data_IF_433820984439
#
_entry.id   IF_433820984439
#
_cell.length_a   1.000
_cell.length_b   1.000
_cell.length_c   1.000
_cell.angle_alpha   90.00
_cell.angle_beta   90.00
_cell.angle_gamma   90.00
#
_symmetry.space_group_name_H-M   'P 1'
#
loop_
_entity.id
_entity.type
_entity.pdbx_description
1 polymer ?
#
# COMPACT_ATOMS: atom_id res chain seq x y z
N UNK A 1 25.29 5.52 -6.84
CA UNK A 1 26.46 5.13 -6.49
C UNK A 1 25.61 3.89 -6.13
N UNK A 2 26.53 2.56 -6.16
CA UNK A 2 26.18 1.13 -5.89
C UNK A 2 26.64 1.08 -4.07
N UNK A 3 25.63 0.50 -3.21
CA UNK A 3 25.31 0.58 -2.01
C UNK A 3 25.38 -0.85 -1.43
N UNK A 4 26.44 -1.52 -0.62
CA UNK A 4 26.75 -2.53 0.13
C UNK A 4 26.83 -2.49 0.75
N UNK A 5 26.80 -3.41 2.32
CA UNK A 5 26.69 -3.91 3.75
C UNK A 5 27.37 -2.70 4.45
N UNK A 6 26.36 -1.53 4.21
CA UNK A 6 26.19 -0.34 4.99
C UNK A 6 24.88 -0.46 5.68
N UNK A 7 24.76 0.15 7.09
CA UNK A 7 23.56 -0.09 8.02
C UNK A 7 23.32 1.37 7.65
N UNK A 8 23.87 2.73 7.52
CA UNK A 8 22.83 4.09 7.67
C UNK A 8 23.63 4.53 6.38
N UNK A 9 22.52 5.30 5.84
CA UNK A 9 23.17 6.06 4.41
C UNK A 9 22.55 7.32 4.55
N UNK A 10 23.17 8.04 4.28
CA UNK A 10 22.48 9.88 4.21
C UNK A 10 22.96 10.09 3.61
N UNK A 11 21.52 10.96 2.96
CA UNK A 11 21.72 11.71 1.06
C UNK A 11 22.67 13.55 2.24
N UNK A 12 23.06 14.07 1.29
CA UNK A 12 23.77 15.64 0.96
C UNK A 12 23.14 16.58 0.95
N UNK A 13 23.27 17.49 0.14
CA UNK A 13 22.74 18.71 -0.12
C UNK A 13 21.99 18.38 -1.99
N UNK A 14 20.65 18.41 -1.98
CA UNK A 14 21.29 18.49 -3.86
C UNK A 14 19.96 17.13 -4.03
N UNK A 15 19.80 16.62 -5.15
CA UNK A 15 19.27 14.85 -5.42
C UNK A 15 20.16 13.93 -5.27
N UNK A 16 19.90 13.17 -4.43
CA UNK A 16 20.05 12.34 -3.94
C UNK A 16 19.73 10.66 -4.47
N UNK A 17 20.48 9.83 -5.55
CA UNK A 17 20.06 8.74 -6.20
C UNK A 17 20.96 7.80 -5.96
N UNK A 18 20.35 6.69 -5.37
CA UNK A 18 20.80 5.58 -4.84
C UNK A 18 20.61 3.97 -5.76
N UNK A 19 21.53 3.65 -5.90
CA UNK A 19 21.02 1.83 -6.19
C UNK A 19 21.91 0.68 -4.69
N UNK A 20 21.38 0.34 -4.34
CA UNK A 20 21.40 -0.70 -3.75
C UNK A 20 22.28 -1.96 -4.03
N UNK A 21 23.15 -2.71 -3.53
CA UNK A 21 23.83 -3.35 -4.18
C UNK A 21 22.67 -4.75 -4.83
N UNK A 22 23.36 -5.84 -5.73
CA UNK A 22 22.67 -7.26 -5.64
C UNK A 22 22.68 -8.44 -5.13
N UNK A 23 23.27 -8.19 -3.67
CA UNK A 23 22.90 -8.94 -2.24
C UNK A 23 21.70 -8.50 -1.88
N UNK A 24 20.98 -8.80 -0.43
CA UNK A 24 20.04 -8.54 0.11
C UNK A 24 20.22 -7.46 1.02
N UNK A 25 20.14 -6.38 0.94
CA UNK A 25 20.28 -5.15 1.33
C UNK A 25 19.36 -5.14 2.66
N UNK A 26 20.18 -4.14 4.21
CA UNK A 26 18.97 -4.04 5.45
C UNK A 26 19.86 -2.85 5.54
N UNK A 27 19.36 -1.67 5.60
CA UNK A 27 19.75 -0.03 5.48
C UNK A 27 18.96 1.05 5.88
N UNK A 28 19.01 1.58 7.00
CA UNK A 28 18.32 2.54 7.02
C UNK A 28 18.78 4.47 6.48
N UNK A 29 18.12 5.01 5.59
CA UNK A 29 18.06 5.99 5.10
C UNK A 29 17.43 7.08 5.20
N UNK A 30 18.28 8.45 4.95
CA UNK A 30 17.97 9.63 5.44
C UNK A 30 18.07 10.67 3.97
N UNK A 31 17.10 11.84 3.76
CA UNK A 31 17.86 12.26 2.45
C UNK A 31 17.71 11.89 1.52
N UNK A 32 17.53 10.63 1.37
CA UNK A 32 17.60 9.91 -0.56
C UNK A 32 16.11 10.07 -1.06
N UNK A 33 16.81 10.84 -2.44
CA UNK A 33 15.29 11.27 -3.10
C UNK A 33 14.82 10.31 -4.51
N UNK A 34 15.74 9.23 -3.99
CA UNK A 34 15.59 8.18 -5.82
C UNK A 34 16.53 7.06 -4.99
N UNK A 35 15.58 5.92 -4.63
CA UNK A 35 16.34 4.54 -4.06
C UNK A 35 15.75 3.36 -4.55
N UNK A 36 16.83 2.83 -5.58
CA UNK A 36 16.77 1.46 -6.17
C UNK A 36 17.37 0.24 -5.41
N UNK A 37 16.50 -0.76 -5.38
CA UNK A 37 17.13 -1.89 -4.89
C UNK A 37 17.45 -2.86 -6.54
N UNK A 38 17.90 -3.61 -6.26
CA UNK A 38 18.47 -4.85 -7.35
C UNK A 38 17.98 -5.99 -7.35
N UNK A 39 19.01 -7.19 -7.33
CA UNK A 39 18.27 -8.81 -6.71
C UNK A 39 19.01 -8.62 -5.26
N UNK A 40 18.00 -9.80 -4.61
CA UNK A 40 18.38 -10.10 -3.32
C UNK A 40 16.98 -9.16 -2.52
N UNK A 41 16.61 -9.49 -1.55
CA UNK A 41 15.67 -9.05 -0.67
C UNK A 41 16.10 -7.49 0.39
N UNK A 42 15.53 -6.63 0.05
CA UNK A 42 15.66 -5.67 0.44
C UNK A 42 15.14 -4.63 1.51
N UNK A 43 15.40 -4.28 2.53
CA UNK A 43 14.82 -4.28 4.03
C UNK A 43 15.55 -2.64 3.96
N UNK A 44 14.25 -1.38 3.84
CA UNK A 44 14.95 -0.23 3.98
C UNK A 44 14.03 0.43 5.14
N UNK A 45 14.61 1.44 6.22
CA UNK A 45 14.08 1.85 6.96
C UNK A 45 14.39 3.22 6.27
N UNK A 46 13.69 3.86 6.74
CA UNK A 46 13.65 5.43 6.82
C UNK A 46 13.61 6.16 8.16
N UNK A 47 14.62 7.34 8.36
CA UNK A 47 14.58 7.99 9.27
C UNK A 47 13.52 8.97 9.74
N UNK A 48 13.61 9.06 10.79
CA UNK A 48 12.51 10.13 11.61
C UNK A 48 12.16 11.52 11.34
N UNK A 49 12.36 12.00 10.00
CA UNK A 49 12.14 13.55 9.52
C UNK A 49 11.66 13.70 8.55
N UNK A 50 10.87 14.41 7.74
CA UNK A 50 9.85 14.27 6.80
C UNK A 50 10.50 13.24 5.69
N UNK A 51 10.03 12.76 4.78
CA UNK A 51 10.72 11.66 3.39
C UNK A 51 9.93 11.64 2.80
N UNK A 52 10.12 12.07 1.45
CA UNK A 52 9.58 12.14 0.08
C UNK A 52 10.60 11.77 -1.10
N UNK A 53 10.19 10.16 -1.46
CA UNK A 53 11.32 9.33 -2.09
C UNK A 53 10.31 8.89 -3.39
N UNK A 54 11.44 8.38 -4.32
CA UNK A 54 11.32 7.24 -5.84
C UNK A 54 11.68 6.12 -4.72
N UNK A 55 11.17 5.01 -5.04
CA UNK A 55 11.52 3.81 -5.05
C UNK A 55 10.96 2.54 -6.02
N UNK A 56 12.09 1.98 -5.78
CA UNK A 56 12.12 0.74 -6.87
C UNK A 56 12.89 -0.65 -6.55
N UNK A 57 12.14 -1.91 -6.77
CA UNK A 57 12.42 -3.06 -6.08
C UNK A 57 13.14 -3.16 -4.62
N UNK A 58 12.08 -2.18 -3.65
CA UNK A 58 12.64 -2.59 -2.84
C UNK A 58 10.88 -3.55 -2.31
N UNK A 59 12.20 -4.70 -0.77
CA UNK A 59 10.66 -5.78 -0.79
C UNK A 59 10.41 -5.43 0.41
N UNK A 60 10.58 -4.65 1.41
CA UNK A 60 10.53 -4.33 2.56
C UNK A 60 10.69 -2.28 3.12
N UNK A 61 9.99 -2.11 3.47
CA UNK A 61 9.73 -0.22 3.32
C UNK A 61 9.36 0.30 4.99
N UNK A 62 9.98 0.44 5.88
CA UNK A 62 9.66 0.83 7.03
C UNK A 62 9.84 2.46 7.24
N UNK A 63 8.78 3.13 7.69
CA UNK A 63 8.60 4.71 7.78
C UNK A 63 9.41 4.94 8.74
N UNK A 64 9.24 6.43 9.06
CA UNK A 64 9.81 6.66 10.16
C UNK A 64 8.50 7.19 10.95
N UNK A 65 9.09 8.49 12.18
CA UNK A 65 8.09 8.94 13.01
C UNK A 65 7.53 10.17 12.33
N UNK A 66 7.85 10.43 11.03
CA UNK A 66 7.36 11.89 10.68
C UNK A 66 7.11 11.50 9.19
N UNK A 67 5.91 12.15 8.66
CA UNK A 67 5.58 12.05 7.31
C UNK A 67 6.51 11.13 6.48
N UNK A 68 5.57 10.16 6.25
CA UNK A 68 6.23 9.29 4.29
C UNK A 68 5.51 9.68 3.33
N UNK A 69 6.37 9.90 2.13
CA UNK A 69 5.43 10.04 1.39
C UNK A 69 6.16 9.10 0.04
N UNK A 70 6.05 8.27 -0.51
CA UNK A 70 6.40 7.16 -1.29
C UNK A 70 6.23 6.81 -2.94
N UNK A 71 6.61 7.15 -3.63
CA UNK A 71 6.68 6.91 -5.02
C UNK A 71 6.82 5.50 -6.08
N UNK A 72 6.30 4.60 -6.40
CA UNK A 72 6.63 3.78 -6.51
C UNK A 72 7.50 3.62 -8.29
N UNK A 73 8.44 2.69 -8.63
CA UNK A 73 8.96 2.79 -10.19
C UNK A 73 7.70 2.49 -10.79
N UNK A 74 8.14 2.35 -11.94
CA UNK A 74 7.14 2.32 -13.27
C UNK A 74 7.22 0.56 -13.58
N UNK A 75 8.00 -0.64 -13.19
CA UNK A 75 8.07 -1.83 -12.49
C UNK A 75 6.79 -2.09 -11.77
N UNK A 76 5.73 -3.27 -11.87
CA UNK A 76 5.11 -3.86 -11.29
C UNK A 76 5.88 -4.22 -9.29
N UNK A 77 5.28 -3.38 -8.58
CA UNK A 77 5.41 -3.83 -7.03
C UNK A 77 5.13 -4.69 -6.34
N UNK A 78 6.11 -5.41 -5.47
CA UNK A 78 5.78 -6.44 -3.95
C UNK A 78 6.01 -6.05 -3.13
N UNK A 79 5.64 -5.47 -2.44
CA UNK A 79 6.21 -4.68 -0.99
C UNK A 79 5.73 -4.97 0.18
N UNK A 80 6.14 -5.45 1.29
CA UNK A 80 5.79 -5.09 2.58
C UNK A 80 6.03 -3.55 3.12
N UNK A 81 4.96 -2.56 3.58
CA UNK A 81 5.07 -1.46 3.96
C UNK A 81 4.88 -1.27 5.54
N UNK A 82 5.37 -0.76 6.25
CA UNK A 82 5.05 -0.38 7.38
C UNK A 82 5.06 1.06 7.70
N UNK A 83 4.35 1.83 8.36
CA UNK A 83 4.35 2.96 9.28
C UNK A 83 4.64 4.29 8.17
N UNK A 84 4.07 3.98 6.50
CA UNK A 84 3.69 4.91 5.19
C UNK A 84 2.48 5.53 5.35
N UNK A 85 2.53 7.02 5.49
CA UNK A 85 1.33 7.52 5.51
C UNK A 85 0.88 7.55 3.95
N UNK A 86 1.91 7.67 3.09
CA UNK A 86 1.17 7.54 1.22
C UNK A 86 2.00 7.14 0.37
N UNK A 87 1.22 6.14 -0.39
CA UNK A 87 2.20 5.52 -1.41
C UNK A 87 1.83 5.36 -2.54
N UNK A 88 2.29 6.04 -3.40
CA UNK A 88 1.89 6.52 -4.78
C UNK A 88 2.38 5.12 -5.94
N UNK A 89 1.78 4.71 -6.40
CA UNK A 89 1.79 3.89 -7.62
C UNK A 89 1.87 4.89 -9.00
N UNK A 90 2.74 4.43 -10.22
CA UNK A 90 2.50 5.37 -11.44
C UNK A 90 1.82 4.99 -11.72
N UNK A 91 0.86 3.97 -12.26
CA UNK A 91 -0.23 4.06 -12.95
C UNK A 91 0.04 2.53 -14.03
N UNK A 92 1.37 2.00 -13.64
CA UNK A 92 1.86 0.83 -14.52
C UNK A 92 2.64 -0.11 -13.81
N UNK A 93 2.39 -1.48 -14.49
CA UNK A 93 2.83 -2.62 -13.88
C UNK A 93 1.54 -2.97 -12.57
N UNK A 94 1.58 -3.87 -12.05
CA UNK A 94 0.87 -4.08 -10.64
C UNK A 94 1.09 -4.17 -9.37
N UNK A 95 0.80 -3.45 -9.04
CA UNK A 95 1.27 -3.16 -7.16
C UNK A 95 0.37 -3.71 -6.20
N UNK A 96 0.98 -4.66 -5.84
CA UNK A 96 0.38 -5.76 -4.74
C UNK A 96 1.26 -5.07 -3.33
N UNK A 97 0.87 -4.39 -2.20
CA UNK A 97 1.52 -3.90 -1.07
C UNK A 97 0.81 -4.87 -0.14
N UNK A 98 1.49 -4.91 1.00
CA UNK A 98 1.09 -6.08 2.57
C UNK A 98 1.48 -4.96 3.30
N UNK A 99 0.48 -4.17 3.99
CA UNK A 99 0.46 -3.74 5.22
C UNK A 99 1.47 -4.49 6.19
N UNK A 100 1.77 -4.43 7.25
CA UNK A 100 3.12 -4.83 8.41
C UNK A 100 1.65 -5.48 9.56
N UNK A 101 2.32 -6.05 9.85
CA UNK A 101 1.03 -6.71 11.23
C UNK A 101 1.15 -5.47 12.06
N UNK A 102 1.49 -4.43 12.34
CA UNK A 102 1.06 -3.12 13.64
C UNK A 102 0.19 -2.89 12.89
N UNK A 103 -0.29 -2.65 11.62
CA UNK A 103 -1.52 -1.94 11.12
C UNK A 103 -1.21 -0.46 10.53
N UNK A 104 -2.19 -0.03 10.19
CA UNK A 104 -1.43 1.50 10.29
C UNK A 104 -2.40 2.39 9.48
N UNK A 105 -2.19 3.49 9.04
CA UNK A 105 -3.21 4.50 8.13
C UNK A 105 -2.46 4.80 6.97
N UNK A 106 -3.48 4.11 5.37
CA UNK A 106 -2.42 4.24 4.26
C UNK A 106 -3.04 5.23 3.09
N UNK A 107 -2.87 5.87 2.33
CA UNK A 107 -2.96 6.69 0.96
C UNK A 107 -2.36 6.03 -0.07
N UNK A 108 -3.65 5.18 -0.55
CA UNK A 108 -2.82 4.46 -1.56
C UNK A 108 -3.34 5.20 -3.28
N UNK A 109 -2.63 5.76 -3.58
CA UNK A 109 -2.30 6.40 -4.95
C UNK A 109 -2.10 5.26 -5.80
N UNK A 110 -3.16 4.98 -6.92
CA UNK A 110 -2.89 3.75 -8.39
C UNK A 110 -1.62 2.43 -7.88
N UNK A 111 -2.29 2.18 -6.82
CA UNK A 111 -2.11 0.93 -5.94
C UNK A 111 -3.11 -0.71 -6.27
N UNK A 112 -3.08 -1.18 -7.18
CA UNK A 112 -4.23 -2.40 -7.83
C UNK A 112 -4.79 -3.13 -6.31
N UNK A 113 -3.25 -3.64 -5.48
CA UNK A 113 -3.78 -4.04 -4.48
C UNK A 113 -3.10 -3.99 -3.53
N UNK A 114 -4.04 -4.35 -2.18
CA UNK A 114 -3.40 -4.05 -0.97
C UNK A 114 -3.92 -4.80 0.16
N UNK A 115 -2.72 -6.02 0.82
CA UNK A 115 -3.07 -6.23 2.07
C UNK A 115 -3.04 -6.04 3.35
N UNK A 116 -4.10 -6.16 3.98
CA UNK A 116 -3.88 -6.11 5.32
C UNK A 116 -3.13 -6.80 6.45
N UNK A 117 -2.56 -6.34 7.70
CA UNK A 117 -2.16 -7.10 8.39
C UNK A 117 -3.01 -7.84 9.23
N UNK A 118 -2.86 -8.66 10.68
CA UNK A 118 -3.41 -8.38 11.91
C UNK A 118 -3.91 -7.07 13.04
N UNK A 119 -3.53 -5.89 11.76
CA UNK A 119 -3.13 -4.82 13.10
C UNK A 119 -5.03 -4.19 12.53
N UNK A 120 -4.08 -2.52 13.04
CA UNK A 120 -6.03 -2.10 12.39
C UNK A 120 -5.59 -1.39 10.98
N UNK A 121 -6.23 -1.77 10.16
CA UNK A 121 -5.70 -0.90 8.64
C UNK A 121 -6.77 -0.04 8.28
N UNK A 122 -6.60 1.28 7.90
CA UNK A 122 -6.83 2.07 6.94
C UNK A 122 -6.69 2.32 5.92
N UNK A 123 -7.37 2.25 4.73
CA UNK A 123 -7.01 2.33 3.37
C UNK A 123 -7.54 3.78 2.70
N UNK A 124 -7.23 4.57 2.59
CA UNK A 124 -7.62 5.79 1.85
C UNK A 124 -7.02 5.73 0.04
N UNK A 125 -8.13 5.78 -0.82
CA UNK A 125 -8.49 5.81 -1.96
C UNK A 125 -7.79 7.54 -2.39
N UNK A 126 -7.33 7.90 -3.58
CA UNK A 126 -7.52 9.49 -4.66
C UNK A 126 -8.18 9.86 -4.79
N UNK A 127 -8.44 11.64 -4.87
CA UNK A 127 -9.57 11.94 -5.69
C UNK A 127 -9.91 11.50 -7.28
N UNK A 128 -9.00 10.78 -8.11
CA UNK A 128 -9.48 10.88 -9.11
C UNK A 128 -10.52 9.42 -9.63
N UNK A 129 -10.55 8.85 -8.62
CA UNK A 129 -10.96 7.08 -8.40
C UNK A 129 -9.85 6.40 -8.18
N UNK A 130 -10.30 4.91 -8.24
CA UNK A 130 -9.27 4.01 -8.09
C UNK A 130 -9.85 2.65 -8.20
N UNK A 131 -9.14 1.69 -8.62
CA UNK A 131 -9.43 0.07 -9.06
C UNK A 131 -8.38 -0.54 -7.77
N UNK A 132 -9.50 -0.68 -6.69
CA UNK A 132 -8.24 -1.14 -5.78
C UNK A 132 -8.80 -2.62 -5.37
N UNK A 133 -8.42 -3.72 -5.41
CA UNK A 133 -7.95 -5.10 -4.45
C UNK A 133 -7.46 -4.45 -3.49
N UNK A 134 -8.52 -5.09 -2.47
CA UNK A 134 -8.48 -5.61 -0.89
C UNK A 134 -7.86 -6.58 -0.68
N UNK A 135 -7.16 -7.46 0.45
CA UNK A 135 -7.72 -8.62 1.33
C UNK A 135 -7.41 -7.76 2.51
N UNK A 136 -8.60 -8.74 3.84
CA UNK A 136 -7.90 -7.95 5.16
C UNK A 136 -7.89 -6.75 5.68
N UNK A 137 -8.22 -5.87 4.90
CA UNK A 137 -8.30 -4.11 5.80
C UNK A 137 -9.65 -4.05 6.36
N UNK A 138 -9.69 -3.46 7.65
CA UNK A 138 -10.60 -3.00 8.45
C UNK A 138 -11.23 -1.99 7.89
N UNK A 139 -10.91 -0.80 7.25
CA UNK A 139 -11.42 0.47 6.70
C UNK A 139 -11.10 0.76 5.21
N UNK A 140 -11.81 0.68 4.25
CA UNK A 140 -11.79 1.44 3.27
C UNK A 140 -12.65 2.49 2.80
N UNK A 141 -11.94 4.19 2.44
CA UNK A 141 -12.65 5.15 2.43
C UNK A 141 -12.35 5.43 0.86
N UNK A 142 -13.25 5.54 0.15
CA UNK A 142 -13.54 6.10 -1.15
C UNK A 142 -13.04 7.72 -0.70
N UNK A 143 -12.77 8.86 -1.96
CA UNK A 143 -12.98 9.96 -2.03
C UNK A 143 -13.33 10.53 -3.50
N UNK A 144 -13.35 11.80 -3.59
CA UNK A 144 -13.92 11.84 -5.09
C UNK A 144 -13.35 11.22 -6.27
N UNK A 145 -14.24 11.17 -7.01
CA UNK A 145 -13.86 10.27 -8.40
C UNK A 145 -14.85 8.84 -8.26
N UNK A 146 -14.44 7.99 -9.36
CA UNK A 146 -15.50 6.88 -9.32
C UNK A 146 -14.04 5.54 -8.39
N UNK A 147 -14.86 5.59 -7.56
CA UNK A 147 -14.03 3.99 -6.72
C UNK A 147 -14.42 2.83 -7.02
N UNK A 148 -13.50 1.67 -6.98
CA UNK A 148 -13.97 0.36 -7.29
C UNK A 148 -13.55 -0.55 -6.51
N UNK A 149 -14.23 -1.01 -5.50
CA UNK A 149 -13.01 -1.97 -4.33
C UNK A 149 -13.60 -3.56 -4.79
N UNK A 150 -12.73 -3.98 -5.03
CA UNK A 150 -12.71 -5.23 -5.20
C UNK A 150 -12.28 -6.42 -3.81
N UNK A 151 -12.60 -7.25 -3.48
CA UNK A 151 -12.84 -8.19 -2.25
C UNK A 151 -11.16 -9.10 -2.73
N UNK A 152 -10.69 -9.61 -1.87
CA UNK A 152 -9.99 -10.65 -2.11
C UNK A 152 -10.22 -11.55 -1.76
N UNK A 153 -9.70 -12.76 -1.95
CA UNK A 153 -10.25 -14.93 -1.94
C UNK A 153 -10.44 -15.14 -0.71
N UNK A 154 -10.07 -14.10 0.83
CA UNK A 154 -9.84 -14.22 1.86
C UNK A 154 -11.36 -14.12 2.28
N UNK A 155 -11.87 -14.41 3.46
CA UNK A 155 -12.97 -13.60 4.05
C UNK A 155 -12.94 -12.34 4.56
N UNK A 156 -13.44 -11.51 4.24
CA UNK A 156 -12.85 -10.14 4.44
C UNK A 156 -14.16 -9.40 5.70
N UNK A 157 -13.84 -8.73 6.54
CA UNK A 157 -14.70 -7.90 7.35
C UNK A 157 -14.40 -6.42 7.18
N UNK A 158 -15.35 -5.71 6.24
CA UNK A 158 -14.28 -4.26 6.20
C UNK A 158 -15.84 -3.51 6.24
N UNK A 159 -15.25 -2.45 7.07
CA UNK A 159 -15.87 -1.15 6.08
C UNK A 159 -16.03 -0.04 5.39
N UNK A 160 -16.78 0.29 4.63
CA UNK A 160 -16.75 0.64 3.59
C UNK A 160 -17.21 2.49 3.28
N UNK A 161 -16.78 3.05 2.96
CA UNK A 161 -17.41 4.85 2.74
C UNK A 161 -16.61 5.30 1.48
N UNK A 162 -17.40 6.27 0.61
CA UNK A 162 -17.36 6.80 -0.52
C UNK A 162 -16.75 5.98 -1.49
N UNK A 163 -17.72 4.22 -1.43
CA UNK A 163 -16.85 3.81 -2.67
C UNK A 163 -18.49 3.47 -3.30
N UNK A 164 -17.96 3.55 -4.85
CA UNK A 164 -19.50 3.39 -5.81
C UNK A 164 -19.60 2.38 -6.34
N UNK A 165 -18.38 1.15 -6.71
CA UNK A 165 -18.66 -0.27 -6.89
C UNK A 165 -17.64 -0.94 -6.15
N UNK A 166 -18.74 -2.13 -5.39
CA UNK A 166 -17.87 -3.16 -4.59
C UNK A 166 -18.30 -4.56 -5.60
N UNK A 167 -16.83 -4.78 -5.58
CA UNK A 167 -16.99 -6.50 -5.89
C UNK A 167 -16.45 -7.68 -4.72
N UNK A 168 -17.50 -8.36 -4.99
CA UNK A 168 -16.88 -9.84 -4.24
C UNK A 168 -16.00 -10.90 -5.35
N UNK A 169 -15.46 -11.65 -4.59
CA UNK A 169 -15.07 -12.45 -5.60
C UNK A 169 -15.87 -14.17 -5.51
N UNK A 170 -16.74 -14.22 -4.92
CA UNK A 170 -17.07 -15.12 -4.84
C UNK A 170 -16.88 -16.45 -3.49
N UNK A 171 -15.46 -16.27 -3.01
CA UNK A 171 -14.98 -17.22 -1.85
C UNK A 171 -14.47 -16.53 -0.25
N UNK A 172 -14.31 -16.89 0.41
CA UNK A 172 -14.18 -16.33 1.52
C UNK A 172 -16.10 -16.01 1.68
N UNK A 173 -15.64 -15.86 3.81
CA UNK A 173 -17.16 -15.10 3.65
C UNK A 173 -17.05 -13.39 4.19
N UNK A 174 -17.35 -12.75 3.17
CA UNK A 174 -17.25 -11.27 3.41
C UNK A 174 -18.38 -10.85 4.21
N UNK A 175 -18.17 -9.72 5.02
CA UNK A 175 -19.33 -8.83 5.97
C UNK A 175 -18.98 -7.86 5.72
N UNK A 176 -19.55 -6.73 4.84
CA UNK A 176 -19.49 -5.19 4.21
C UNK A 176 -20.04 -4.35 5.29
N UNK A 177 -20.04 -3.47 6.01
CA UNK A 177 -20.27 -2.95 6.57
C UNK A 177 -20.22 -1.12 5.99
N UNK A 178 -21.43 -0.87 5.35
CA UNK A 178 -21.63 0.65 4.69
C UNK A 178 -21.52 1.65 5.58
N UNK A 179 -20.73 2.68 5.97
CA UNK A 179 -20.37 3.84 6.49
C UNK A 179 -21.31 4.78 5.81
N UNK A 180 -22.05 5.59 6.97
CA UNK A 180 -22.71 6.51 6.82
C UNK A 180 -22.60 7.94 5.94
N UNK A 181 -21.76 7.47 4.60
CA UNK A 181 -21.12 9.03 4.37
C UNK A 181 -22.28 9.65 3.56
N UNK A 182 -23.51 8.51 3.19
CA UNK A 182 -24.59 8.62 1.92
C UNK A 182 -23.66 8.58 0.30
N UNK A 183 -24.35 7.57 -0.82
CA UNK A 183 -23.95 7.37 -1.75
C UNK A 183 -24.88 6.15 -2.46
N UNK A 184 -24.51 6.45 -3.64
CA UNK A 184 -25.25 5.23 -4.26
C UNK A 184 -24.04 3.78 -4.57
N UNK A 185 -24.15 2.63 -4.20
CA UNK A 185 -23.39 1.37 -4.22
C UNK A 185 -23.64 0.57 -4.75
N UNK A 186 -23.14 0.36 -5.84
CA UNK A 186 -23.09 -1.16 -6.84
C UNK A 186 -22.63 -2.52 -6.39
N UNK A 187 -23.38 -3.30 -5.67
CA UNK A 187 -22.55 -4.67 -5.14
C UNK A 187 -22.35 -5.15 -6.32
N UNK A 188 -21.81 -6.07 -6.39
CA UNK A 188 -21.27 -7.48 -7.54
C UNK A 188 -20.76 -8.67 -6.96
N UNK A 189 -21.01 -10.28 -6.99
CA UNK A 189 -20.31 -10.69 -6.86
C UNK A 189 -20.66 -11.22 -5.58
N UNK A 190 -21.39 -10.55 -4.46
CA UNK A 190 -21.74 -10.77 -2.72
C UNK A 190 -22.05 -12.10 -3.13
N UNK A 191 -21.56 -13.19 -1.96
CA UNK A 191 -22.39 -14.41 -1.57
C UNK A 191 -23.41 -14.10 -0.77
N UNK A 192 -24.35 -14.74 -1.16
CA UNK A 192 -25.63 -14.98 0.07
C UNK A 192 -24.86 -15.79 0.99
N UNK A 193 -25.60 -15.38 2.64
CA UNK A 193 -25.28 -16.69 3.54
C UNK A 193 -26.22 -18.16 3.10
N UNK A 194 -25.90 -19.12 2.64
CA UNK A 194 -26.10 -20.15 2.54
C UNK A 194 -27.08 -20.54 3.59
N UNK A 195 -28.46 -20.51 3.69
CA UNK A 195 -29.39 -21.05 4.63
C UNK A 195 -29.37 -22.30 5.23
N UNK A 196 -28.52 -22.58 6.28
CA UNK A 196 -28.19 -23.72 6.67
C UNK A 196 -29.88 -24.05 7.06
N UNK A 197 -30.16 -25.35 6.65
CA UNK A 197 -31.64 -25.89 6.75
C UNK A 197 -31.37 -27.00 8.03
#
# INVERSE_FOLDING_TARGET
ALVSAIDILIGGTGTDVVTLGTAGNTVLVRGIETLAGLTGTDVVTLGNTFNSLLVSGIETLTGGTATDIVNLGTAGNTMVVSGIETLIGNGSGTDIITIGTAGGTLLALGIETVIGGTGLEIIFTGTAGSALTVSGADFVIGNTGTDVLTLGSAGNTTTIRGIETLIGNGSGTDIITIGTAGGTLLALGIETPAATR
#
